data_IF_772473621260
#
_entry.id   IF_772473621260
#
_cell.length_a   1.000
_cell.length_b   1.000
_cell.length_c   1.000
_cell.angle_alpha   90.00
_cell.angle_beta   90.00
_cell.angle_gamma   90.00
#
_symmetry.space_group_name_H-M   'P 1'
#
loop_
_entity.id
_entity.type
_entity.pdbx_description
1 polymer ?
#
# COMPACT_ATOMS: atom_id res chain seq x y z
N UNK A 1 24.24 11.31 -1.85
CA UNK A 1 22.86 11.02 -2.72
C UNK A 1 23.17 11.93 -4.37
N UNK A 2 23.42 11.08 -5.51
CA UNK A 2 23.43 10.94 -6.54
C UNK A 2 22.26 11.44 -6.82
N UNK A 3 21.61 12.97 -7.47
CA UNK A 3 20.30 13.35 -7.77
C UNK A 3 20.51 12.58 -9.22
N UNK A 4 19.70 11.84 -9.78
CA UNK A 4 19.71 10.70 -10.91
C UNK A 4 18.78 12.04 -12.10
N UNK A 5 19.30 11.82 -13.04
CA UNK A 5 18.59 12.96 -14.04
C UNK A 5 17.72 12.14 -14.52
N UNK A 6 16.85 13.11 -15.44
CA UNK A 6 15.84 12.41 -15.78
C UNK A 6 15.97 11.00 -17.23
N UNK A 7 17.03 11.13 -17.76
CA UNK A 7 17.72 10.31 -18.39
C UNK A 7 17.47 9.08 -17.76
N UNK A 8 18.71 9.14 -16.72
CA UNK A 8 18.52 7.90 -15.71
C UNK A 8 17.36 6.90 -15.02
N UNK A 9 16.45 8.32 -15.27
CA UNK A 9 15.06 7.68 -15.03
C UNK A 9 14.21 6.74 -15.82
N UNK A 10 14.83 7.67 -17.11
CA UNK A 10 13.85 6.67 -18.02
C UNK A 10 14.70 5.39 -18.55
N UNK A 11 16.14 5.31 -18.48
CA UNK A 11 16.79 3.98 -18.87
C UNK A 11 16.22 2.75 -17.53
N UNK A 12 15.84 3.59 -16.30
CA UNK A 12 15.44 2.30 -15.59
C UNK A 12 14.04 1.67 -15.47
N UNK A 13 13.56 2.91 -15.83
CA UNK A 13 12.14 2.44 -17.19
C UNK A 13 12.06 0.91 -18.06
N UNK A 14 12.96 1.19 -18.21
CA UNK A 14 13.63 -0.04 -19.50
C UNK A 14 13.89 -1.25 -18.61
N UNK A 15 14.45 -1.17 -17.94
CA UNK A 15 15.39 -1.53 -16.99
C UNK A 15 14.00 -3.10 -16.06
N UNK A 16 12.86 -2.37 -15.65
CA UNK A 16 11.90 -2.68 -15.07
C UNK A 16 10.71 -3.03 -16.21
N UNK A 17 10.60 -2.66 -17.19
CA UNK A 17 9.94 -3.40 -18.34
C UNK A 17 10.60 -4.88 -19.06
N UNK A 18 11.90 -4.55 -18.89
CA UNK A 18 12.74 -5.37 -19.39
C UNK A 18 13.07 -6.82 -18.32
N UNK A 19 12.92 -6.71 -17.00
CA UNK A 19 13.10 -7.72 -15.88
C UNK A 19 11.34 -8.59 -15.87
N UNK A 20 10.35 -7.61 -16.38
CA UNK A 20 9.18 -8.04 -16.52
C UNK A 20 8.59 -8.46 -17.32
N UNK A 21 9.89 -8.66 -18.42
CA UNK A 21 9.52 -9.58 -19.73
C UNK A 21 10.12 -11.05 -20.18
N UNK A 22 9.75 -11.31 -19.17
CA UNK A 22 10.82 -13.20 -19.52
C UNK A 22 9.69 -13.74 -20.27
N UNK A 23 9.70 -12.87 -21.93
CA UNK A 23 9.31 -13.30 -23.01
C UNK A 23 7.62 -13.52 -23.24
N UNK A 24 6.84 -13.55 -23.98
CA UNK A 24 5.65 -13.63 -24.24
C UNK A 24 5.49 -15.47 -23.62
N UNK A 25 5.97 -15.75 -23.40
CA UNK A 25 6.19 -17.44 -22.54
C UNK A 25 5.75 -17.15 -21.05
N UNK A 26 6.27 -16.30 -20.42
CA UNK A 26 5.68 -15.95 -18.90
C UNK A 26 4.13 -15.17 -19.10
N UNK A 27 4.11 -14.62 -19.87
CA UNK A 27 2.80 -13.91 -20.14
C UNK A 27 1.19 -14.93 -20.12
N UNK A 28 1.47 -15.68 -20.83
CA UNK A 28 0.27 -16.87 -21.37
C UNK A 28 -0.02 -17.20 -19.70
N UNK A 29 0.63 -18.21 -18.84
CA UNK A 29 0.86 -18.99 -17.28
C UNK A 29 -0.05 -18.07 -16.62
N UNK A 30 1.14 -16.75 -16.32
CA UNK A 30 0.26 -15.60 -15.67
C UNK A 30 -1.35 -15.01 -16.05
N UNK A 31 -1.65 -15.04 -17.18
CA UNK A 31 -3.02 -14.82 -17.76
C UNK A 31 -3.87 -15.56 -17.25
N UNK A 32 -3.48 -16.97 -17.23
CA UNK A 32 -4.64 -18.40 -16.94
C UNK A 32 -4.10 -18.64 -15.79
N UNK A 33 -3.54 -18.31 -14.78
CA UNK A 33 -3.34 -18.85 -13.04
C UNK A 33 -3.08 -17.62 -12.60
N UNK A 34 -4.34 -17.31 -11.68
CA UNK A 34 -4.35 -16.33 -10.51
C UNK A 34 -3.32 -16.71 -9.85
N UNK A 35 -3.11 -17.92 -8.99
CA UNK A 35 -2.37 -18.69 -8.61
C UNK A 35 -0.50 -18.19 -8.84
N UNK A 36 -0.52 -18.25 -9.60
CA UNK A 36 1.14 -18.53 -10.44
C UNK A 36 0.97 -17.04 -10.63
N UNK A 37 -0.06 -15.91 -10.48
CA UNK A 37 0.24 -14.36 -10.43
C UNK A 37 0.59 -14.04 -9.35
N UNK A 38 -0.14 -14.28 -8.65
CA UNK A 38 0.37 -14.53 -6.75
C UNK A 38 1.95 -15.08 -6.54
N UNK A 39 2.03 -16.15 -6.42
CA UNK A 39 3.43 -15.99 -6.72
C UNK A 39 4.27 -15.30 -7.37
N UNK A 40 4.17 -15.29 -8.56
CA UNK A 40 5.29 -14.11 -9.29
C UNK A 40 5.58 -12.72 -8.42
N UNK A 41 4.23 -12.60 -8.21
CA UNK A 41 4.19 -11.00 -7.91
C UNK A 41 4.86 -11.18 -6.25
N UNK A 42 4.57 -12.52 -5.28
CA UNK A 42 5.10 -12.29 -4.52
C UNK A 42 6.87 -12.06 -4.59
N UNK A 43 7.08 -13.32 -5.84
CA UNK A 43 8.89 -12.80 -5.86
C UNK A 43 9.45 -11.63 -6.24
N UNK A 44 8.48 -10.66 -7.22
CA UNK A 44 8.98 -9.37 -7.93
C UNK A 44 9.11 -8.68 -6.51
N UNK A 45 7.86 -8.48 -6.21
CA UNK A 45 7.72 -7.67 -4.69
C UNK A 45 9.01 -7.65 -4.14
N UNK A 46 9.35 -8.94 -3.39
CA UNK A 46 10.18 -9.04 -2.56
C UNK A 46 11.57 -8.57 -2.99
N UNK A 47 11.78 -8.79 -4.70
CA UNK A 47 13.13 -8.76 -5.25
C UNK A 47 12.99 -7.18 -5.15
N UNK A 48 12.07 -5.93 -5.27
CA UNK A 48 12.08 -4.75 -5.70
C UNK A 48 12.04 -4.19 -4.40
N UNK A 49 10.93 -4.43 -3.23
CA UNK A 49 11.64 -3.91 -2.05
C UNK A 49 13.04 -4.31 -1.68
N UNK A 50 13.98 -4.58 -1.83
CA UNK A 50 15.06 -4.50 -1.28
C UNK A 50 16.16 -3.83 -2.64
N UNK A 51 15.75 -3.30 -3.97
CA UNK A 51 16.43 -2.54 -4.66
C UNK A 51 15.52 -1.31 -4.54
N UNK A 52 14.52 -0.77 -3.88
CA UNK A 52 13.68 0.49 -3.19
C UNK A 52 13.58 0.38 -2.04
N UNK A 53 13.76 -0.10 -1.34
CA UNK A 53 13.84 0.49 0.45
C UNK A 53 13.78 1.74 0.69
N UNK A 54 15.08 1.68 0.85
CA UNK A 54 15.84 3.91 0.88
C UNK A 54 14.83 4.48 -0.08
N UNK A 55 14.26 4.05 -1.25
CA UNK A 55 13.46 5.48 -1.43
C UNK A 55 12.27 5.57 -0.84
N UNK A 56 11.71 5.12 -0.05
CA UNK A 56 10.71 4.96 0.22
C UNK A 56 10.16 5.05 1.88
N UNK A 57 11.31 4.80 2.04
CA UNK A 57 11.99 5.21 3.79
C UNK A 57 11.11 6.14 4.83
N UNK A 58 11.67 7.70 4.32
CA UNK A 58 11.32 8.82 4.03
C UNK A 58 9.43 8.78 4.48
N UNK A 59 8.60 8.07 3.19
CA UNK A 59 7.86 8.91 2.97
C UNK A 59 6.67 7.72 4.05
N UNK A 60 7.03 6.46 4.03
CA UNK A 60 6.56 5.53 4.74
C UNK A 60 6.78 5.49 6.43
N UNK A 61 7.92 6.28 6.58
CA UNK A 61 8.05 6.63 8.21
C UNK A 61 7.30 8.21 8.58
N UNK A 62 7.03 8.63 7.99
CA UNK A 62 6.21 10.03 8.16
C UNK A 62 4.72 9.81 8.06
N UNK A 63 4.22 8.62 7.38
CA UNK A 63 3.07 8.45 7.60
C UNK A 63 2.64 7.50 8.61
N UNK A 64 3.63 6.62 8.69
CA UNK A 64 3.64 5.94 10.08
C UNK A 64 4.07 6.78 11.45
N UNK A 65 4.10 7.56 11.55
CA UNK A 65 4.56 8.63 12.66
C UNK A 65 3.04 8.88 13.28
N UNK A 66 2.23 8.74 12.62
CA UNK A 66 1.33 9.83 12.69
C UNK A 66 0.14 8.47 13.45
N UNK A 67 0.63 7.29 13.51
CA UNK A 67 -0.13 6.41 14.29
C UNK A 67 0.49 6.68 16.23
N UNK A 68 1.19 7.85 15.92
CA UNK A 68 1.82 7.80 17.34
C UNK A 68 0.83 9.45 17.86
N UNK A 69 0.07 10.22 17.27
CA UNK A 69 -1.15 11.09 17.49
C UNK A 69 -2.30 10.44 18.14
N UNK A 70 -2.32 8.89 17.97
CA UNK A 70 -4.20 8.47 18.07
C UNK A 70 -4.23 8.05 19.04
N UNK A 71 -5.19 8.54 19.92
CA UNK A 71 -5.37 7.87 21.49
C UNK A 71 -6.53 7.12 20.98
N UNK A 72 -6.54 5.75 22.19
CA UNK A 72 -7.75 5.02 21.21
C UNK A 72 -9.17 5.32 21.78
N UNK A 73 -9.67 5.56 21.48
CA UNK A 73 -11.43 5.56 21.94
C UNK A 73 -11.61 4.20 22.69
N UNK A 74 -10.86 2.76 22.52
CA UNK A 74 -11.01 1.98 23.77
C UNK A 74 -10.43 2.42 24.81
N UNK A 75 -11.05 2.69 26.41
CA UNK A 75 -10.62 2.67 27.18
C UNK A 75 -9.40 1.63 28.06
N UNK A 76 -9.45 0.64 27.13
CA UNK A 76 -8.64 -0.36 28.12
C UNK A 76 -7.31 -0.24 27.07
N UNK A 77 -7.01 -0.09 25.66
CA UNK A 77 -6.45 0.01 24.77
C UNK A 77 -5.56 2.07 25.26
N UNK A 78 -6.32 2.59 25.30
CA UNK A 78 -5.75 3.91 26.15
C UNK A 78 -5.05 3.96 27.17
N UNK A 79 -5.49 2.94 28.37
CA UNK A 79 -4.90 2.72 29.50
C UNK A 79 -2.93 2.25 29.29
N UNK A 80 -3.46 1.46 28.31
CA UNK A 80 -1.69 0.52 27.54
C UNK A 80 -0.91 1.59 26.95
N UNK A 81 -1.89 2.75 26.23
CA UNK A 81 -1.44 3.41 25.31
C UNK A 81 -1.39 2.72 23.88
N UNK A 82 -2.08 1.68 23.83
CA UNK A 82 -2.32 1.22 22.37
C UNK A 82 -2.95 1.29 22.02
N UNK A 83 -3.22 1.23 20.60
CA UNK A 83 -4.21 1.83 19.60
C UNK A 83 -4.70 0.19 18.81
N UNK A 84 -6.03 0.09 18.64
CA UNK A 84 -6.51 -0.76 17.23
C UNK A 84 -6.25 -0.14 15.89
N UNK A 85 -5.35 -1.34 15.33
CA UNK A 85 -4.91 -0.92 13.93
C UNK A 85 -5.69 -1.60 12.80
N UNK A 86 -5.85 -1.46 11.43
CA UNK A 86 -6.04 -2.50 10.68
C UNK A 86 -4.98 -2.52 9.79
N UNK A 87 -4.58 -2.82 8.74
CA UNK A 87 -3.87 -2.38 7.33
C UNK A 87 -4.27 -3.71 6.52
N UNK A 88 -4.61 -2.78 5.36
CA UNK A 88 -5.12 -3.79 4.31
C UNK A 88 -3.99 -4.32 3.35
N UNK A 89 -3.56 -5.35 3.20
CA UNK A 89 -2.64 -5.59 1.75
C UNK A 89 -1.01 -5.91 2.95
N UNK A 90 -1.44 -5.91 3.83
CA UNK A 90 0.02 -5.85 4.52
C UNK A 90 0.99 -6.59 3.94
N UNK A 91 0.98 -7.93 3.38
CA UNK A 91 1.97 -8.54 2.42
C UNK A 91 3.18 -9.04 3.54
N UNK A 92 4.20 -9.31 3.45
CA UNK A 92 4.91 -9.57 4.72
C UNK A 92 5.26 -8.77 5.90
N UNK A 93 4.34 -7.59 5.69
CA UNK A 93 4.49 -6.72 7.04
C UNK A 93 5.51 -5.80 6.77
N UNK A 94 5.74 -5.05 5.96
CA UNK A 94 6.66 -4.30 5.68
C UNK A 94 6.45 -3.10 6.47
N UNK A 95 5.75 -2.69 7.31
CA UNK A 95 5.70 -1.24 8.47
C UNK A 95 5.83 -1.75 9.60
N UNK A 96 6.21 -3.17 9.92
CA UNK A 96 6.52 -3.12 11.14
C UNK A 96 7.47 -2.48 11.72
N UNK A 97 8.74 -2.66 10.85
CA UNK A 97 9.97 -1.32 11.17
C UNK A 97 9.49 -0.44 11.57
N UNK A 98 8.37 0.30 11.45
CA UNK A 98 8.18 1.75 11.73
C UNK A 98 7.11 2.24 12.36
N UNK A 99 6.09 1.04 12.62
CA UNK A 99 5.62 1.00 14.17
C UNK A 99 6.31 1.50 15.61
N UNK A 100 6.20 3.05 15.81
CA UNK A 100 7.07 2.93 17.15
C UNK A 100 5.95 2.94 18.40
N UNK A 101 4.86 2.54 18.89
CA UNK A 101 3.76 2.22 19.47
C UNK A 101 3.33 1.39 19.70
N UNK A 102 2.99 0.67 20.78
CA UNK A 102 2.12 -0.10 21.03
C UNK A 102 0.73 -0.71 19.70
N UNK A 103 0.41 -1.90 19.13
CA UNK A 103 -0.65 -1.65 18.17
C UNK A 103 -1.29 -2.93 18.52
N UNK A 104 -2.42 -3.16 18.50
CA UNK A 104 -3.63 -4.14 18.36
C UNK A 104 -3.44 -4.42 17.00
N UNK A 105 -3.30 -5.15 16.00
CA UNK A 105 -3.53 -5.57 14.66
C UNK A 105 -3.88 -6.58 14.03
N UNK A 106 -4.93 -5.86 13.12
CA UNK A 106 -5.26 -6.85 11.95
C UNK A 106 -4.94 -6.67 10.35
N UNK A 107 -5.34 -7.61 10.11
CA UNK A 107 -4.47 -7.94 8.70
C UNK A 107 -5.72 -8.59 8.14
N UNK A 108 -6.15 -7.36 6.68
CA UNK A 108 -6.72 -8.02 5.77
C UNK A 108 -5.99 -8.17 4.30
N UNK A 109 -5.62 -9.47 3.61
CA UNK A 109 -5.43 -9.88 2.34
C UNK A 109 -5.79 -10.99 1.82
N UNK A 110 -5.84 -10.91 0.18
CA UNK A 110 -6.83 -11.81 -0.35
C UNK A 110 -5.41 -13.17 -0.51
N UNK A 111 -4.13 -13.08 -0.66
CA UNK A 111 -3.10 -13.49 -1.17
C UNK A 111 -2.37 -14.29 0.73
N UNK A 112 -3.04 -15.39 0.93
CA UNK A 112 -2.52 -16.45 1.60
C UNK A 112 -1.02 -16.67 2.00
N UNK A 113 -0.29 -16.75 0.44
CA UNK A 113 0.91 -17.03 0.44
C UNK A 113 2.07 -15.98 1.26
N UNK A 114 2.01 -14.69 1.52
CA UNK A 114 2.44 -14.07 2.17
C UNK A 114 2.22 -14.23 3.57
N UNK A 115 1.42 -15.40 4.26
CA UNK A 115 1.20 -15.31 5.73
C UNK A 115 2.29 -16.02 6.70
N UNK A 116 2.94 -16.60 5.89
CA UNK A 116 4.50 -17.52 6.85
C UNK A 116 5.69 -15.89 6.80
N UNK A 117 5.81 -15.56 5.80
CA UNK A 117 6.40 -14.27 5.88
C UNK A 117 6.67 -13.55 6.76
N UNK A 118 4.87 -12.92 6.50
CA UNK A 118 4.59 -12.25 7.65
C UNK A 118 4.52 -12.40 9.18
N UNK A 119 4.07 -13.68 9.78
CA UNK A 119 4.13 -14.46 10.78
C UNK A 119 6.23 -14.58 11.60
N UNK A 120 6.83 -14.67 9.84
CA UNK A 120 7.92 -14.98 10.65
C UNK A 120 8.68 -13.34 11.07
N UNK A 121 8.44 -12.25 10.22
CA UNK A 121 8.52 -11.39 9.79
C UNK A 121 8.17 -10.04 11.83
N UNK A 122 6.92 -10.59 12.26
CA UNK A 122 6.35 -10.26 13.60
C UNK A 122 6.69 -10.70 14.63
N UNK A 123 7.61 -11.97 14.35
CA UNK A 123 8.53 -12.21 15.77
C UNK A 123 9.46 -11.36 16.12
N UNK A 124 9.95 -10.08 15.17
CA UNK A 124 10.87 -9.32 15.45
C UNK A 124 10.53 -7.76 15.88
N UNK A 125 9.16 -7.56 15.83
CA UNK A 125 8.40 -6.58 16.39
C UNK A 125 7.43 -6.60 17.63
N UNK A 126 8.06 -6.71 18.52
CA UNK A 126 7.22 -7.41 19.79
C UNK A 126 6.27 -5.81 20.28
N UNK A 127 5.92 -4.59 19.78
CA UNK A 127 5.37 -3.92 19.67
C UNK A 127 3.44 -3.84 18.70
N UNK A 128 3.81 -5.24 17.76
CA UNK A 128 3.36 -5.27 17.01
C UNK A 128 2.34 -6.59 17.30
N UNK A 129 1.26 -6.80 18.12
CA UNK A 129 0.60 -7.77 18.56
C UNK A 129 -0.88 -8.55 17.02
N UNK A 130 -0.20 -9.44 16.85
CA UNK A 130 -1.53 -9.95 15.76
C UNK A 130 -3.02 -10.07 16.44
N UNK A 131 -3.87 -9.39 16.10
CA UNK A 131 -5.34 -10.50 16.90
C UNK A 131 -6.02 -11.16 15.42
N UNK A 132 -5.75 -10.71 14.24
CA UNK A 132 -6.78 -11.57 13.67
C UNK A 132 -6.20 -11.44 12.01
N UNK A 133 -6.11 -12.37 11.40
CA UNK A 133 -5.53 -12.16 9.95
C UNK A 133 -7.24 -12.57 9.07
N UNK A 134 -7.77 -11.89 8.44
CA UNK A 134 -8.76 -12.00 7.43
C UNK A 134 -8.39 -11.96 5.83
N UNK A 135 -8.55 -13.53 5.78
CA UNK A 135 -8.10 -13.70 3.92
C UNK A 135 -9.62 -13.42 3.01
N UNK A 136 -9.64 -12.05 2.66
CA UNK A 136 -10.66 -11.62 2.45
C UNK A 136 -9.93 -10.07 1.18
N UNK A 137 -11.23 -9.11 0.22
CA UNK A 137 -10.48 -8.30 -0.14
C UNK A 137 -11.06 -6.91 0.19
N UNK A 138 -9.80 -5.79 0.12
CA UNK A 138 -10.25 -4.36 0.67
C UNK A 138 -11.46 -3.99 0.16
N UNK A 139 -12.14 -4.71 -1.27
CA UNK A 139 -13.19 -4.00 -1.53
C UNK A 139 -15.02 -4.51 -0.74
N UNK A 140 -14.15 -5.93 0.23
CA UNK A 140 -15.41 -6.11 1.27
C UNK A 140 -14.54 -6.94 2.02
N UNK A 141 -15.31 -5.87 3.61
CA UNK A 141 -14.57 -6.71 4.57
C UNK A 141 -15.94 -6.65 5.35
N UNK A 142 -16.87 -7.68 5.13
CA UNK A 142 -17.98 -8.14 6.16
C UNK A 142 -17.08 -8.72 7.05
N UNK A 143 -16.41 -9.46 7.02
CA UNK A 143 -15.89 -10.34 8.60
C UNK A 143 -14.90 -8.76 9.62
N UNK A 144 -14.75 -7.91 9.27
CA UNK A 144 -14.03 -6.64 9.66
C UNK A 144 -15.60 -6.33 10.50
N UNK A 145 -15.65 -5.75 11.82
CA UNK A 145 -16.33 -5.03 12.69
C UNK A 145 -15.93 -3.66 12.13
N UNK A 146 -17.50 -2.92 12.26
CA UNK A 146 -17.99 -1.60 12.21
C UNK A 146 -17.13 -0.69 13.10
N UNK A 147 -16.87 0.78 13.23
CA UNK A 147 -16.52 1.45 14.16
C UNK A 147 -15.58 0.64 15.10
N UNK A 148 -14.37 -0.27 14.36
CA UNK A 148 -13.77 -0.54 15.50
C UNK A 148 -11.89 -0.69 15.37
N UNK A 149 -11.57 0.10 14.56
CA UNK A 149 -10.31 0.58 14.42
C UNK A 149 -9.73 1.78 14.40
N UNK A 150 -9.08 2.33 15.43
CA UNK A 150 -8.30 3.76 15.63
C UNK A 150 -7.37 4.28 14.72
N UNK A 151 -6.82 2.93 13.77
CA UNK A 151 -6.75 3.19 12.45
C UNK A 151 -6.50 2.56 11.53
N UNK A 152 -6.86 2.70 10.43
CA UNK A 152 -6.30 2.06 9.04
C UNK A 152 -5.60 2.53 8.03
N UNK A 153 -4.57 1.25 7.81
CA UNK A 153 -3.24 1.15 6.99
C UNK A 153 -3.60 1.03 5.51
N UNK A 154 -3.44 1.70 4.55
CA UNK A 154 -2.30 1.32 2.87
C UNK A 154 -1.36 1.84 2.57
N UNK A 155 -0.96 0.96 2.04
CA UNK A 155 0.54 1.36 1.58
C UNK A 155 0.43 0.09 0.39
N UNK A 156 0.50 1.34 -0.75
CA UNK A 156 0.62 1.22 -2.28
C UNK A 156 -0.30 0.06 -2.85
N UNK A 157 -1.95 -0.02 -2.06
CA UNK A 157 -2.85 -0.70 -2.19
C UNK A 157 -3.93 -0.20 -3.32
N UNK A 158 -4.16 1.19 -3.35
CA UNK A 158 -5.44 1.56 -3.84
C UNK A 158 -5.01 1.47 -5.37
N UNK A 159 -3.71 1.22 -5.61
CA UNK A 159 -3.41 0.96 -7.27
C UNK A 159 -3.83 -0.27 -7.75
N UNK A 160 -3.63 -1.21 -6.85
CA UNK A 160 -3.70 -2.54 -7.40
C UNK A 160 -5.07 -3.19 -7.20
N UNK A 161 -5.95 -2.39 -6.67
CA UNK A 161 -7.43 -3.18 -6.24
C UNK A 161 -8.60 -2.38 -7.21
N UNK A 162 -9.80 -3.47 -7.33
CA UNK A 162 -10.69 -2.87 -8.58
C UNK A 162 -11.45 -1.63 -8.28
N UNK A 163 -12.21 -1.63 -7.20
CA UNK A 163 -12.49 -0.35 -6.66
C UNK A 163 -12.09 0.16 -5.18
N UNK A 164 -11.13 1.45 -5.99
CA UNK A 164 -10.27 2.08 -4.61
C UNK A 164 -11.53 2.49 -3.73
N UNK A 165 -12.78 2.91 -4.42
CA UNK A 165 -13.96 4.08 -3.71
C UNK A 165 -14.38 3.01 -2.89
N UNK A 166 -14.61 1.86 -3.27
CA UNK A 166 -15.39 0.42 -2.61
C UNK A 166 -14.13 0.31 -1.05
N UNK A 167 -12.72 -0.04 -1.57
CA UNK A 167 -11.94 0.30 -0.29
C UNK A 167 -11.74 1.35 0.70
N UNK A 168 -12.28 2.11 0.00
CA UNK A 168 -12.25 3.70 0.82
C UNK A 168 -13.57 3.76 1.39
N UNK A 169 -14.38 3.69 0.98
CA UNK A 169 -16.04 3.39 1.68
C UNK A 169 -15.34 2.20 2.90
N UNK A 170 -15.19 1.03 2.84
CA UNK A 170 -15.09 0.33 4.29
C UNK A 170 -14.28 0.29 5.12
N UNK A 171 -12.78 1.58 4.76
CA UNK A 171 -12.03 2.01 5.96
C UNK A 171 -12.47 2.80 6.25
N UNK A 172 -13.49 3.99 5.86
CA UNK A 172 -14.81 4.79 6.92
C UNK A 172 -15.71 3.85 7.76
N UNK A 173 -16.20 2.81 7.21
CA UNK A 173 -17.09 2.05 7.97
C UNK A 173 -15.88 1.27 9.57
N UNK A 174 -15.07 0.79 9.29
CA UNK A 174 -13.95 0.45 10.02
C UNK A 174 -13.51 1.49 10.67
N UNK A 175 -13.03 2.41 10.74
CA UNK A 175 -12.80 3.53 11.49
C UNK A 175 -13.84 3.89 12.73
N UNK A 176 -13.46 4.07 13.69
CA UNK A 176 -14.08 4.89 14.95
C UNK A 176 -14.25 6.29 14.38
N UNK A 177 -15.13 7.00 14.85
CA UNK A 177 -15.28 8.14 14.78
C UNK A 177 -13.98 8.62 15.43
N UNK A 178 -12.90 9.85 14.30
CA UNK A 178 -12.04 10.55 15.07
C UNK A 178 -10.61 9.42 14.66
N UNK A 179 -10.98 8.55 13.79
CA UNK A 179 -9.61 7.54 13.93
C UNK A 179 -9.40 7.68 12.40
N UNK A 180 -8.31 7.42 12.15
CA UNK A 180 -7.22 7.80 10.59
C UNK A 180 -6.85 6.71 9.33
N UNK A 181 -7.27 7.10 8.53
CA UNK A 181 -7.01 6.20 7.60
C UNK A 181 -5.68 6.74 7.34
N UNK A 182 -4.10 6.20 7.63
CA UNK A 182 -2.92 6.42 6.96
C UNK A 182 -2.72 5.95 5.69
N UNK A 183 -1.90 6.62 5.22
CA UNK A 183 -1.75 5.86 3.83
C UNK A 183 -0.42 6.29 2.90
N UNK A 184 0.32 6.00 1.78
CA UNK A 184 1.59 5.79 1.01
C UNK A 184 0.74 4.97 -0.33
N UNK A 185 0.99 5.88 -1.48
CA UNK A 185 0.26 5.74 -2.51
C UNK A 185 1.09 6.30 -3.81
N UNK A 186 1.32 5.17 -4.75
CA UNK A 186 1.81 5.87 -5.95
C UNK A 186 0.33 6.26 -6.23
N UNK A 187 0.89 7.26 -7.40
CA UNK A 187 -0.24 8.30 -8.14
C UNK A 187 0.47 8.26 -9.48
N UNK A 188 -0.59 8.19 -10.22
CA UNK A 188 -0.41 8.92 -11.51
C UNK A 188 0.15 10.21 -11.42
N UNK A 189 1.35 10.53 -12.74
CA UNK A 189 2.13 12.05 -13.25
C UNK A 189 0.98 12.92 -13.44
N UNK A 190 1.31 13.99 -13.35
CA UNK A 190 0.50 15.63 -13.64
C UNK A 190 -0.01 15.02 -15.30
N UNK A 191 -1.53 15.29 -15.58
CA UNK A 191 -2.51 15.48 -16.64
C UNK A 191 -1.27 16.12 -17.63
N UNK A 192 -1.53 15.30 -18.69
CA UNK A 192 -0.47 16.26 -19.81
C UNK A 192 1.25 16.02 -19.96
N UNK A 193 1.70 15.56 -18.94
CA UNK A 193 2.80 15.52 -18.77
C UNK A 193 3.48 13.68 -19.89
N UNK A 194 4.68 13.99 -20.15
CA UNK A 194 5.18 12.10 -20.99
C UNK A 194 4.99 11.05 -19.50
N UNK A 195 5.59 11.38 -18.49
CA UNK A 195 4.86 10.22 -17.40
C UNK A 195 4.11 9.65 -17.54
N UNK A 196 3.09 10.19 -17.30
CA UNK A 196 0.96 10.35 -17.70
C UNK A 196 0.79 9.61 -19.07
N UNK A 197 1.63 9.65 -20.40
CA UNK A 197 1.41 9.06 -21.31
C UNK A 197 2.04 7.71 -21.25
N UNK A 198 3.42 7.42 -20.69
CA UNK A 198 3.83 5.96 -19.82
C UNK A 198 3.44 5.65 -19.11
N UNK A 199 2.27 6.11 -18.40
CA UNK A 199 1.99 5.00 -17.20
C UNK A 199 0.40 4.40 -17.94
N UNK A 200 -0.01 5.04 -18.74
CA UNK A 200 -1.45 4.88 -19.36
C UNK A 200 -0.81 3.51 -20.20
N UNK A 201 0.30 3.97 -21.42
CA UNK A 201 0.51 2.97 -22.05
C UNK A 201 0.82 1.53 -21.69
N UNK A 202 1.86 1.86 -20.35
CA UNK A 202 2.23 0.67 -19.65
C UNK A 202 0.92 -0.20 -18.76
N UNK A 203 0.10 0.66 -18.56
CA UNK A 203 -1.03 0.00 -17.37
C UNK A 203 -1.51 -1.04 -17.53
N UNK A 204 -1.69 -1.49 -18.63
CA UNK A 204 -2.39 -2.55 -19.29
C UNK A 204 -1.66 -3.95 -19.15
N UNK A 205 0.02 -3.72 -19.63
CA UNK A 205 0.77 -4.76 -19.38
C UNK A 205 0.94 -4.98 -17.51
N UNK A 206 0.98 -3.66 -17.13
CA UNK A 206 1.52 -3.78 -15.36
C UNK A 206 0.03 -4.32 -14.65
N UNK A 207 -0.96 -4.18 -15.41
CA UNK A 207 -2.04 -4.71 -14.30
C UNK A 207 -2.10 -6.37 -14.64
N UNK A 208 -1.16 -6.86 -15.69
CA UNK A 208 -1.20 -8.36 -15.67
C UNK A 208 -0.14 -8.69 -14.95
N UNK A 209 0.79 -8.05 -14.82
CA UNK A 209 2.43 -8.93 -13.79
C UNK A 209 2.32 -8.31 -12.64
N UNK A 210 1.62 -7.23 -12.20
CA UNK A 210 1.65 -6.16 -11.12
C UNK A 210 0.41 -6.19 -10.27
N UNK A 211 -0.27 -7.80 -10.15
CA UNK A 211 -1.83 -8.18 -9.74
C UNK A 211 -2.70 -6.85 -9.63
N UNK A 212 -2.91 -6.09 -10.34
CA UNK A 212 -4.20 -5.43 -11.21
C UNK A 212 -3.63 -4.13 -11.02
N UNK A 213 -2.44 -3.93 -10.43
CA UNK A 213 -1.70 -2.12 -10.24
C UNK A 213 -2.29 -1.78 -11.62
N UNK A 214 -2.36 -0.35 -10.95
CA UNK A 214 -2.95 0.82 -12.14
C UNK A 214 -2.26 2.13 -11.84
N UNK A 215 -0.99 2.23 -13.05
CA UNK A 215 -0.04 3.08 -12.87
C UNK A 215 -0.65 4.46 -13.24
N UNK A 216 -1.43 4.70 -13.73
CA UNK A 216 -1.90 5.94 -14.45
C UNK A 216 -3.45 6.02 -13.28
N UNK A 217 -3.53 5.82 -12.07
CA UNK A 217 -4.75 5.89 -10.72
C UNK A 217 -4.66 7.26 -10.71
N UNK A 218 -5.37 8.42 -9.98
CA UNK A 218 -5.28 9.74 -9.55
C UNK A 218 -5.76 8.89 -8.22
N UNK A 219 -5.44 8.41 -7.33
CA UNK A 219 -5.67 7.72 -5.99
C UNK A 219 -5.54 9.24 -5.25
N UNK A 220 -4.85 10.07 -4.93
CA UNK A 220 -4.97 11.54 -4.55
C UNK A 220 -6.50 12.09 -4.35
N UNK A 221 -6.65 11.99 -5.95
CA UNK A 221 -8.55 12.64 -6.00
C UNK A 221 -9.14 11.53 -5.17
N UNK A 222 -9.08 10.17 -5.55
CA UNK A 222 -10.20 9.38 -4.65
C UNK A 222 -10.14 9.59 -3.28
N UNK A 223 -9.05 9.49 -2.66
CA UNK A 223 -9.23 9.76 -0.83
C UNK A 223 -9.56 11.18 -0.56
N UNK A 224 -9.45 12.37 -1.86
CA UNK A 224 -10.05 13.42 -1.10
C UNK A 224 -11.96 13.62 -1.43
N UNK A 225 -12.27 12.72 -2.05
CA UNK A 225 -13.82 12.80 -2.69
C UNK A 225 -14.28 11.47 -1.77
N UNK A 226 -13.42 10.77 -0.99
CA UNK A 226 -13.98 9.72 -0.10
C UNK A 226 -15.25 9.94 1.21
N UNK A 227 -15.10 11.10 1.92
CA UNK A 227 -16.10 12.07 2.50
C UNK A 227 -15.31 11.76 3.85
N UNK A 228 -14.04 11.56 3.79
CA UNK A 228 -13.10 12.10 5.36
C UNK A 228 -13.64 13.14 5.53
N UNK A 229 -13.89 13.45 6.82
CA UNK A 229 -13.95 14.92 7.45
C UNK A 229 -12.57 16.19 7.16
N UNK A 230 -11.22 15.43 7.48
CA UNK A 230 -10.48 16.10 7.09
C UNK A 230 -9.14 14.82 6.28
N UNK A 231 -8.33 15.58 5.40
CA UNK A 231 -7.45 14.95 4.42
C UNK A 231 -6.18 15.54 4.39
N UNK A 232 -5.06 15.30 5.02
CA UNK A 232 -3.77 15.92 5.10
C UNK A 232 -2.95 15.14 4.64
N UNK A 233 -3.14 15.22 2.68
CA UNK A 233 -2.06 14.79 2.11
C UNK A 233 -0.84 15.71 1.77
N UNK A 234 0.28 14.89 1.58
CA UNK A 234 1.54 15.75 1.27
C UNK A 234 1.70 14.62 0.08
N UNK A 235 2.42 15.48 -1.23
CA UNK A 235 3.04 14.71 -2.25
C UNK A 235 4.56 14.42 -2.37
N UNK A 236 5.08 13.34 -2.84
CA UNK A 236 6.68 13.19 -2.47
C UNK A 236 7.13 12.88 -3.95
N UNK A 237 7.92 12.97 -4.80
CA UNK A 237 8.97 12.20 -5.76
C UNK A 237 10.16 11.61 -5.05
N UNK A 238 9.91 10.12 -5.24
CA UNK A 238 10.98 8.95 -4.93
C UNK A 238 11.54 8.89 -5.95
N UNK A 239 12.49 8.08 -5.39
CA UNK A 239 13.68 7.71 -6.23
C UNK A 239 13.81 6.50 -6.64
N UNK A 240 12.49 6.93 -7.73
CA UNK A 240 11.96 5.58 -8.74
C UNK A 240 11.95 5.68 -10.20
N UNK A 241 12.10 4.90 -11.10
CA UNK A 241 11.81 5.06 -12.55
C UNK A 241 10.57 6.05 -12.78
N UNK A 242 10.34 6.78 -13.52
CA UNK A 242 9.41 8.36 -13.73
C UNK A 242 7.77 7.77 -14.14
N UNK A 243 7.63 6.48 -14.10
CA UNK A 243 5.85 5.64 -13.96
C UNK A 243 5.96 5.69 -12.70
N UNK A 244 6.49 5.47 -11.71
CA UNK A 244 6.84 5.28 -10.20
C UNK A 244 7.11 6.16 -9.57
N UNK A 245 7.56 7.35 -9.93
CA UNK A 245 8.69 8.23 -8.85
C UNK A 245 7.41 9.10 -7.97
N UNK A 246 6.48 9.46 -8.79
CA UNK A 246 5.41 10.39 -7.85
C UNK A 246 4.11 9.23 -7.04
N UNK A 247 4.25 9.86 -5.63
CA UNK A 247 3.25 9.23 -4.38
C UNK A 247 2.77 10.45 -3.97
N UNK A 248 2.34 10.04 -3.07
CA UNK A 248 1.16 10.77 -2.13
C UNK A 248 1.37 10.14 -0.95
N UNK A 249 1.36 10.94 0.13
CA UNK A 249 1.58 9.90 1.77
C UNK A 249 0.94 11.50 3.13
N UNK A 250 0.32 10.70 4.07
CA UNK A 250 -0.46 11.30 5.29
C UNK A 250 -1.22 10.50 5.32
N UNK A 251 -2.37 11.32 5.87
CA UNK A 251 -3.56 10.74 6.71
C UNK A 251 -4.84 11.22 6.55
N UNK A 252 -6.27 10.63 6.35
CA UNK A 252 -7.26 11.29 6.31
C UNK A 252 -8.09 10.84 8.06
N UNK A 253 -9.01 11.26 8.52
CA UNK A 253 -10.08 11.52 9.48
C UNK A 253 -11.42 11.30 9.15
N UNK A 254 -11.52 10.37 9.77
CA UNK A 254 -13.38 9.87 9.73
C UNK A 254 -13.95 11.03 10.78
#
# INVERSE_FOLDING_TARGET
MVRHGILDRLLDCALVVGLGSGGLVLLVPLWLSERLRQWYFVSLVSAASRLWRGALDDVRRDAMAALNDIESNDPELRAEGAVRVLEIGAGFGANFELIRRKVKYWNVDPNTQFKNDFLENLRTYPKVELECWVAAYGEDMQQVPDDHFDAVIVTHLLCSVDSAGKVLQECRRVLVKGGRLLFVEHVAQPRGSLGRLLQSLLTPFWRLICCGCCLDRDTGDLIRAAGFAQVHLREASVDMPIVLTRHIYGYAVE
#
